data_IF_420922788784
#
_entry.id   IF_420922788784
#
_cell.length_a   1.000
_cell.length_b   1.000
_cell.length_c   1.000
_cell.angle_alpha   90.00
_cell.angle_beta   90.00
_cell.angle_gamma   90.00
#
_symmetry.space_group_name_H-M   'P 1'
#
loop_
_entity.id
_entity.type
_entity.pdbx_description
1 polymer ?
#
# COMPACT_ATOMS: atom_id res chain seq x y z
N UNK A 1 -38.89 -39.70 30.39
CA UNK A 1 -38.78 -39.70 28.68
C UNK A 1 -38.49 -38.58 28.05
N UNK A 2 -37.25 -38.45 27.91
CA UNK A 2 -37.44 -37.59 26.70
C UNK A 2 -38.24 -37.04 25.75
N UNK A 3 -38.74 -36.28 26.23
CA UNK A 3 -40.36 -36.09 24.93
C UNK A 3 -39.95 -36.29 23.65
N UNK A 4 -40.88 -36.28 22.92
CA UNK A 4 -40.44 -35.86 21.25
C UNK A 4 -40.07 -35.09 20.29
N UNK A 5 -40.24 -33.82 21.63
CA UNK A 5 -39.99 -32.40 21.56
C UNK A 5 -38.39 -32.27 22.03
N UNK A 6 -37.75 -33.12 22.41
CA UNK A 6 -36.44 -32.97 22.53
C UNK A 6 -35.55 -33.34 21.19
N UNK A 7 -35.80 -34.58 20.82
CA UNK A 7 -35.20 -35.27 19.63
C UNK A 7 -35.63 -34.52 18.20
N UNK A 8 -37.08 -33.33 18.29
CA UNK A 8 -37.14 -32.39 17.35
C UNK A 8 -36.68 -31.51 16.93
N UNK A 9 -36.25 -31.01 18.30
CA UNK A 9 -35.27 -29.12 18.93
C UNK A 9 -33.73 -29.86 18.32
N UNK A 10 -33.44 -31.04 18.20
CA UNK A 10 -31.76 -31.49 17.78
C UNK A 10 -32.19 -31.87 16.24
N UNK A 11 -32.93 -32.22 16.12
CA UNK A 11 -33.18 -32.43 14.59
C UNK A 11 -33.49 -31.02 13.76
N UNK A 12 -34.15 -30.53 14.40
CA UNK A 12 -34.41 -28.71 13.71
C UNK A 12 -33.02 -27.71 13.53
N UNK A 13 -32.26 -28.31 15.02
CA UNK A 13 -30.69 -27.39 15.24
C UNK A 13 -29.97 -28.14 13.88
N UNK A 14 -30.11 -29.64 13.53
CA UNK A 14 -28.92 -29.62 12.40
C UNK A 14 -29.20 -29.13 11.13
N UNK A 15 -31.00 -29.11 10.97
CA UNK A 15 -31.46 -28.46 9.44
C UNK A 15 -30.72 -26.82 9.80
N UNK A 16 -31.12 -26.48 10.65
CA UNK A 16 -30.22 -24.93 10.65
C UNK A 16 -28.82 -24.98 10.38
N UNK A 17 -27.83 -25.40 10.82
CA UNK A 17 -26.52 -25.90 11.10
C UNK A 17 -25.98 -26.39 9.35
N UNK A 18 -26.76 -27.34 8.93
CA UNK A 18 -27.09 -27.46 7.08
C UNK A 18 -27.41 -26.59 6.30
N UNK A 19 -28.46 -25.90 6.30
CA UNK A 19 -28.43 -24.46 5.86
C UNK A 19 -28.00 -23.67 5.49
N UNK A 20 -26.98 -22.83 6.88
CA UNK A 20 -25.63 -22.49 7.02
C UNK A 20 -24.51 -22.62 6.45
N UNK A 21 -24.31 -23.92 6.53
CA UNK A 21 -23.52 -24.44 5.58
C UNK A 21 -23.00 -24.69 4.08
N UNK A 22 -24.67 -24.74 3.68
CA UNK A 22 -25.05 -24.30 2.02
C UNK A 22 -25.13 -23.20 2.00
N UNK A 23 -25.67 -22.32 2.51
CA UNK A 23 -24.99 -20.98 1.92
C UNK A 23 -23.71 -20.42 2.11
N UNK A 24 -22.97 -20.85 3.05
CA UNK A 24 -21.49 -20.77 2.92
C UNK A 24 -20.85 -21.36 1.60
N UNK A 25 -21.30 -22.22 1.46
CA UNK A 25 -21.06 -23.29 0.40
C UNK A 25 -21.14 -22.65 -1.41
N UNK A 26 -22.72 -22.06 -0.99
CA UNK A 26 -23.07 -21.36 -2.14
C UNK A 26 -22.70 -19.87 -2.59
N UNK A 27 -22.00 -19.19 -1.21
CA UNK A 27 -21.31 -17.98 -1.28
C UNK A 27 -20.14 -18.56 -2.14
N UNK A 28 -19.47 -19.19 -1.72
CA UNK A 28 -18.06 -19.39 -1.96
C UNK A 28 -17.69 -19.83 -3.36
N UNK A 29 -18.80 -20.78 -3.90
CA UNK A 29 -19.35 -21.02 -5.52
C UNK A 29 -19.39 -19.96 -6.21
N UNK A 30 -19.80 -19.12 -5.93
CA UNK A 30 -20.57 -17.83 -6.27
C UNK A 30 -19.13 -17.01 -6.41
N UNK A 31 -17.93 -16.73 -5.51
CA UNK A 31 -17.20 -15.86 -5.97
C UNK A 31 -16.07 -16.54 -6.13
N UNK A 32 -16.32 -18.27 -6.70
CA UNK A 32 -14.36 -18.97 -6.62
C UNK A 32 -13.90 -18.04 -7.77
N UNK A 33 -14.48 -17.85 -8.62
CA UNK A 33 -13.69 -16.99 -9.77
C UNK A 33 -13.20 -15.30 -9.53
N UNK A 34 -13.61 -15.09 -8.08
CA UNK A 34 -13.82 -13.58 -8.15
C UNK A 34 -12.13 -13.20 -7.57
N UNK A 35 -11.40 -12.16 -7.99
CA UNK A 35 -10.23 -11.96 -7.55
C UNK A 35 -9.76 -11.62 -6.42
N UNK A 36 -9.24 -12.10 -5.20
CA UNK A 36 -8.91 -11.97 -4.15
C UNK A 36 -9.84 -12.14 -2.89
N UNK A 37 -10.95 -13.18 -3.63
CA UNK A 37 -11.76 -13.80 -2.58
C UNK A 37 -10.95 -14.86 -2.17
N UNK A 38 -11.35 -15.31 -0.68
CA UNK A 38 -11.00 -16.02 0.49
C UNK A 38 -11.86 -16.85 0.46
N UNK A 39 -11.79 -18.61 0.29
CA UNK A 39 -12.80 -19.79 0.97
C UNK A 39 -13.36 -19.40 2.38
N UNK A 40 -14.50 -19.36 2.79
CA UNK A 40 -15.03 -19.38 4.12
C UNK A 40 -15.19 -20.36 4.64
N UNK A 41 -15.14 -20.87 5.80
CA UNK A 41 -15.63 -22.09 6.39
C UNK A 41 -16.29 -21.73 7.58
N UNK A 42 -17.78 -22.35 7.56
CA UNK A 42 -18.51 -22.41 8.81
C UNK A 42 -18.01 -23.19 9.58
N UNK A 43 -18.16 -22.83 11.36
CA UNK A 43 -17.32 -23.74 12.03
C UNK A 43 -18.87 -23.97 13.12
N UNK A 44 -18.69 -25.37 12.94
CA UNK A 44 -19.86 -26.32 14.03
C UNK A 44 -19.51 -26.54 15.57
N UNK A 45 -19.85 -26.38 15.95
CA UNK A 45 -19.82 -26.69 17.41
C UNK A 45 -21.06 -27.79 18.34
N UNK A 46 -21.15 -28.45 18.76
CA UNK A 46 -22.03 -29.44 19.46
C UNK A 46 -22.49 -28.27 20.68
N UNK A 47 -23.50 -28.31 20.69
CA UNK A 47 -24.81 -27.39 21.68
C UNK A 47 -24.30 -28.21 23.08
N UNK A 48 -24.21 -27.69 24.23
CA UNK A 48 -23.71 -28.14 25.61
C UNK A 48 -25.12 -29.04 25.71
N UNK A 49 -24.23 -30.48 26.58
CA UNK A 49 -25.08 -31.31 26.28
C UNK A 49 -25.87 -31.13 27.85
N UNK A 50 -27.13 -31.89 27.78
CA UNK A 50 -27.99 -31.98 28.99
C UNK A 50 -27.74 -32.72 29.65
N UNK A 51 -27.48 -33.15 31.24
CA UNK A 51 -27.22 -34.10 32.06
C UNK A 51 -28.20 -34.88 32.37
N UNK A 52 -28.63 -35.96 32.43
CA UNK A 52 -29.37 -36.68 33.09
C UNK A 52 -28.78 -37.34 34.50
N UNK A 53 -29.34 -37.27 35.31
CA UNK A 53 -28.83 -38.07 36.42
C UNK A 53 -28.75 -39.77 36.77
N UNK A 54 -27.97 -40.26 36.73
CA UNK A 54 -28.67 -42.05 36.34
C UNK A 54 -27.90 -42.79 35.02
N UNK A 55 -27.57 -41.48 34.28
CA UNK A 55 -28.39 -41.79 32.51
C UNK A 55 -27.13 -41.17 31.67
N UNK A 56 -26.40 -39.93 32.08
CA UNK A 56 -25.27 -39.61 32.06
C UNK A 56 -25.48 -38.44 30.75
N UNK A 57 -24.44 -37.84 29.56
CA UNK A 57 -24.85 -36.76 28.92
C UNK A 57 -25.65 -37.22 27.39
N UNK A 58 -26.34 -36.22 27.49
CA UNK A 58 -27.49 -36.41 26.21
C UNK A 58 -27.30 -35.12 25.58
N UNK A 59 -26.94 -35.50 24.60
CA UNK A 59 -26.67 -34.56 23.60
C UNK A 59 -27.97 -33.43 22.65
N UNK A 60 -27.41 -32.23 23.07
CA UNK A 60 -29.00 -31.17 22.21
C UNK A 60 -28.63 -30.86 20.93
N UNK A 61 -27.56 -31.42 20.54
CA UNK A 61 -27.66 -30.93 18.81
C UNK A 61 -26.41 -29.71 18.40
N UNK A 62 -26.29 -28.92 17.92
CA UNK A 62 -25.23 -28.54 17.38
C UNK A 62 -25.33 -27.13 16.37
N UNK A 63 -24.35 -25.76 16.68
CA UNK A 63 -24.72 -24.93 15.57
C UNK A 63 -23.36 -23.94 15.50
N UNK A 64 -23.84 -23.36 14.09
CA UNK A 64 -22.63 -22.72 13.75
C UNK A 64 -21.86 -21.68 15.07
N UNK A 65 -20.52 -21.73 15.24
CA UNK A 65 -20.76 -20.62 16.06
C UNK A 65 -20.02 -19.18 15.42
N UNK A 66 -19.30 -19.45 14.21
CA UNK A 66 -18.70 -18.67 13.33
C UNK A 66 -18.45 -19.19 11.78
N UNK A 67 -18.44 -18.23 11.10
CA UNK A 67 -17.48 -18.12 10.19
C UNK A 67 -16.38 -17.77 9.77
N UNK A 68 -15.53 -18.53 9.58
CA UNK A 68 -14.03 -18.24 9.65
C UNK A 68 -13.21 -18.18 8.24
N UNK A 69 -12.97 -17.34 7.76
CA UNK A 69 -11.52 -16.98 6.40
C UNK A 69 -10.59 -18.15 6.08
N UNK A 70 -10.39 -19.12 5.50
CA UNK A 70 -9.51 -19.83 5.54
C UNK A 70 -7.87 -18.84 4.74
N UNK A 71 -7.28 -18.47 5.22
CA UNK A 71 -5.70 -17.98 5.02
C UNK A 71 -4.70 -18.45 5.72
N UNK A 72 -3.28 -18.76 4.76
CA UNK A 72 -2.17 -18.43 5.00
C UNK A 72 -1.50 -17.10 6.04
N UNK A 73 -1.49 -17.40 6.90
CA UNK A 73 -1.13 -15.71 7.86
C UNK A 73 0.14 -15.61 7.82
N UNK A 74 0.99 -16.66 7.33
CA UNK A 74 2.41 -16.67 6.97
C UNK A 74 2.84 -15.77 5.48
N UNK A 75 1.73 -15.85 4.77
CA UNK A 75 1.85 -15.57 3.18
C UNK A 75 1.28 -14.19 3.32
N UNK A 76 0.86 -13.97 4.14
CA UNK A 76 -0.26 -12.74 4.43
C UNK A 76 0.82 -11.59 5.05
N UNK A 77 1.51 -11.82 6.03
CA UNK A 77 2.68 -11.16 6.70
C UNK A 77 3.97 -10.98 5.75
N UNK A 78 4.53 -12.34 5.34
CA UNK A 78 5.40 -12.04 3.97
C UNK A 78 5.09 -11.09 2.90
N UNK A 79 3.89 -10.98 2.39
CA UNK A 79 3.21 -10.24 1.51
C UNK A 79 3.37 -8.77 1.88
N UNK A 80 2.51 -8.21 3.25
CA UNK A 80 2.65 -6.77 3.45
C UNK A 80 4.43 -6.32 3.95
N UNK A 81 5.14 -7.15 4.29
CA UNK A 81 6.58 -6.88 4.50
C UNK A 81 7.58 -6.55 2.99
N UNK A 82 7.10 -7.33 2.02
CA UNK A 82 7.79 -7.32 1.16
C UNK A 82 7.07 -5.88 -0.05
N UNK A 83 5.76 -5.99 0.10
CA UNK A 83 5.52 -4.69 -0.31
C UNK A 83 5.77 -3.63 -0.03
N UNK A 84 5.93 -3.04 1.82
CA UNK A 84 6.29 -2.17 2.27
C UNK A 84 7.66 -1.95 1.17
N UNK A 85 9.00 -2.47 1.50
CA UNK A 85 10.18 -2.45 0.51
C UNK A 85 10.15 -2.17 -1.04
N UNK A 86 8.83 -3.15 -1.66
CA UNK A 86 8.85 -2.76 -3.02
C UNK A 86 8.04 -0.83 -3.11
N UNK A 87 7.13 -0.64 -2.63
CA UNK A 87 6.83 1.24 -2.15
C UNK A 87 8.03 1.54 -1.96
N UNK A 88 8.67 1.95 -0.75
CA UNK A 88 9.97 2.29 -1.21
C UNK A 88 10.80 2.26 -1.83
N UNK A 89 11.46 1.46 -2.64
CA UNK A 89 12.14 1.05 -3.83
C UNK A 89 11.89 1.99 -5.07
N UNK A 90 10.19 1.53 -5.22
CA UNK A 90 9.45 2.14 -6.31
C UNK A 90 9.10 3.44 -6.40
N UNK A 91 8.60 4.61 -4.80
CA UNK A 91 9.42 5.57 -5.15
C UNK A 91 10.25 6.28 -5.30
N UNK A 92 11.35 5.44 -4.52
CA UNK A 92 12.61 6.01 -5.24
C UNK A 92 13.00 6.13 -6.91
N UNK A 93 12.56 5.12 -6.90
CA UNK A 93 12.79 5.65 -8.23
C UNK A 93 12.11 6.38 -9.48
N UNK A 94 11.30 6.65 -8.71
CA UNK A 94 10.52 7.70 -9.90
C UNK A 94 10.96 9.00 -9.10
N UNK A 95 11.28 9.37 -8.46
CA UNK A 95 11.92 10.58 -7.65
C UNK A 95 13.54 10.18 -8.34
N UNK A 96 13.63 9.77 -8.71
CA UNK A 96 15.52 9.64 -9.25
C UNK A 96 15.46 9.94 -10.77
N UNK A 97 14.32 9.17 -11.13
CA UNK A 97 14.23 9.54 -12.82
C UNK A 97 13.59 11.09 -12.96
N UNK A 98 12.76 11.75 -12.01
CA UNK A 98 12.53 12.62 -12.18
C UNK A 98 13.91 13.96 -11.98
N UNK A 99 14.46 13.98 -11.00
CA UNK A 99 16.20 14.00 -11.06
C UNK A 99 17.07 14.03 -12.09
N UNK A 100 17.03 13.06 -12.58
CA UNK A 100 17.41 12.47 -14.29
C UNK A 100 17.09 13.30 -15.07
N UNK A 101 16.16 13.54 -15.18
CA UNK A 101 15.40 14.64 -15.92
C UNK A 101 16.28 16.14 -16.04
N UNK A 102 15.89 16.20 -14.67
CA UNK A 102 16.15 17.62 -14.25
C UNK A 102 17.98 18.22 -14.36
N UNK A 103 18.45 17.15 -14.05
CA UNK A 103 19.82 17.25 -14.33
C UNK A 103 19.99 17.38 -16.02
N UNK A 104 19.24 16.22 -16.64
CA UNK A 104 19.66 16.10 -18.16
C UNK A 104 20.95 16.50 -19.06
N UNK A 105 21.46 15.74 -18.85
CA UNK A 105 23.48 15.53 -18.47
C UNK A 105 23.48 13.64 -19.27
N UNK A 106 23.88 13.59 -20.11
CA UNK A 106 25.12 14.46 -21.49
C UNK A 106 23.88 15.04 -22.46
N UNK A 107 24.32 16.48 -22.41
CA UNK A 107 23.33 17.19 -23.19
C UNK A 107 24.09 18.64 -23.63
N UNK A 108 23.37 18.89 -24.90
CA UNK A 108 24.53 20.15 -25.72
C UNK A 108 24.00 21.27 -25.16
N UNK A 109 23.26 21.50 -23.90
CA UNK A 109 23.07 22.50 -23.13
C UNK A 109 23.30 22.13 -21.35
N UNK A 110 24.31 20.81 -21.19
CA UNK A 110 24.31 20.53 -19.54
C UNK A 110 25.21 21.38 -19.35
N UNK A 111 25.10 21.01 -17.87
CA UNK A 111 26.56 21.44 -17.31
C UNK A 111 28.05 21.65 -18.04
N UNK A 112 28.14 19.80 -18.25
CA UNK A 112 29.30 19.25 -19.01
C UNK A 112 29.79 20.61 -19.85
N UNK A 113 29.16 21.19 -20.84
CA UNK A 113 29.12 21.92 -21.63
C UNK A 113 29.24 23.41 -21.62
N UNK A 114 28.69 23.90 -20.18
CA UNK A 114 28.41 25.32 -20.15
C UNK A 114 29.97 25.57 -19.28
N UNK A 115 29.69 24.31 -18.04
CA UNK A 115 31.62 24.88 -17.83
C UNK A 115 32.78 24.73 -18.67
N UNK A 116 32.73 23.86 -19.84
CA UNK A 116 33.42 23.91 -20.57
C UNK A 116 33.96 25.22 -21.46
N UNK A 117 32.28 25.38 -21.58
CA UNK A 117 32.37 26.77 -22.39
C UNK A 117 33.23 28.09 -21.63
N UNK A 118 32.84 28.11 -20.37
CA UNK A 118 33.05 29.31 -19.41
C UNK A 118 34.64 29.17 -19.13
N UNK A 119 35.34 27.45 -19.06
CA UNK A 119 36.99 27.28 -19.15
C UNK A 119 37.53 27.96 -20.05
N UNK A 120 37.18 27.25 -21.53
CA UNK A 120 37.75 28.10 -23.02
C UNK A 120 37.97 29.56 -22.71
N UNK A 121 36.52 30.05 -22.31
CA UNK A 121 36.39 31.84 -22.21
C UNK A 121 37.72 31.90 -21.70
N UNK A 122 37.86 31.94 -20.10
CA UNK A 122 38.94 32.10 -19.70
C UNK A 122 40.17 31.88 -20.28
N UNK A 123 40.63 30.81 -20.78
CA UNK A 123 41.81 30.61 -21.73
C UNK A 123 42.15 31.32 -22.84
N UNK A 124 41.20 31.82 -23.51
CA UNK A 124 41.04 32.42 -24.75
C UNK A 124 41.61 34.37 -23.85
N UNK A 125 40.91 34.65 -22.19
CA UNK A 125 41.62 35.65 -22.09
C UNK A 125 42.63 35.31 -21.51
N UNK A 126 43.23 34.50 -21.05
CA UNK A 126 44.69 34.01 -20.76
C UNK A 126 45.65 34.65 -21.55
N UNK A 127 45.41 34.30 -23.35
CA UNK A 127 46.45 34.64 -23.81
C UNK A 127 46.56 36.05 -24.09
N UNK A 128 45.10 36.63 -24.12
CA UNK A 128 45.27 37.95 -24.07
C UNK A 128 44.13 39.02 -23.23
N UNK A 129 44.54 39.17 -21.66
CA UNK A 129 44.09 39.71 -21.02
C UNK A 129 43.47 41.16 -21.34
N UNK A 130 44.13 41.80 -22.06
CA UNK A 130 43.81 43.42 -22.64
C UNK A 130 42.53 43.48 -23.36
N UNK A 131 42.30 42.74 -24.38
CA UNK A 131 41.76 42.36 -25.38
C UNK A 131 39.99 42.64 -24.97
N UNK A 132 39.43 44.07 -25.08
CA UNK A 132 38.05 43.73 -24.97
C UNK A 132 36.81 43.13 -25.30
N UNK A 133 36.87 41.89 -26.78
CA UNK A 133 36.16 41.26 -26.54
C UNK A 133 35.93 39.68 -26.28
N UNK A 134 37.66 39.86 -25.22
CA UNK A 134 37.53 38.14 -24.83
C UNK A 134 37.16 38.42 -23.12
N UNK A 135 37.11 39.80 -22.48
CA UNK A 135 36.48 40.11 -21.23
C UNK A 135 35.09 40.48 -21.60
N UNK A 136 34.53 40.52 -22.87
CA UNK A 136 32.95 40.55 -22.74
C UNK A 136 32.24 38.98 -22.71
N UNK A 137 33.65 38.25 -23.82
CA UNK A 137 33.12 36.35 -23.45
C UNK A 137 32.95 36.05 -22.41
N UNK A 138 33.91 36.01 -21.69
CA UNK A 138 33.96 35.64 -20.24
C UNK A 138 32.82 35.93 -18.99
N UNK A 139 32.33 37.16 -19.18
CA UNK A 139 31.44 38.07 -18.77
C UNK A 139 30.02 37.12 -19.11
N UNK A 140 30.48 36.98 -20.40
CA UNK A 140 28.58 36.15 -20.61
C UNK A 140 28.37 35.10 -20.30
N UNK A 141 29.99 34.31 -20.50
CA UNK A 141 29.37 32.75 -20.19
C UNK A 141 29.62 32.65 -18.54
N UNK A 142 30.13 33.29 -17.83
CA UNK A 142 30.01 33.25 -16.57
C UNK A 142 28.80 34.17 -15.93
N UNK A 143 27.59 34.87 -16.72
CA UNK A 143 26.51 34.97 -16.43
C UNK A 143 25.70 34.21 -17.09
N UNK A 144 25.91 33.28 -18.11
CA UNK A 144 25.29 31.23 -18.16
C UNK A 144 25.43 31.00 -17.66
N UNK A 145 26.76 30.67 -16.98
CA UNK A 145 26.66 29.51 -15.95
C UNK A 145 25.54 29.71 -14.53
N UNK A 146 26.16 31.38 -13.79
CA UNK A 146 25.36 31.47 -13.00
C UNK A 146 23.39 30.70 -13.00
N UNK A 147 23.43 31.34 -14.50
CA UNK A 147 22.18 31.45 -14.67
C UNK A 147 21.69 29.99 -14.96
N UNK A 148 22.38 28.94 -15.13
CA UNK A 148 22.11 27.48 -15.11
C UNK A 148 21.95 27.21 -13.50
N UNK A 149 22.88 27.31 -12.91
CA UNK A 149 22.92 26.96 -11.31
C UNK A 149 21.55 27.20 -10.78
N UNK A 150 21.36 28.51 -10.77
CA UNK A 150 19.98 28.86 -10.23
C UNK A 150 18.94 28.67 -10.75
N UNK A 151 18.99 28.21 -12.45
CA UNK A 151 17.75 27.41 -12.46
C UNK A 151 17.49 26.26 -12.21
N UNK A 152 19.12 25.36 -11.68
CA UNK A 152 19.01 24.16 -11.66
C UNK A 152 18.35 24.07 -9.90
N UNK A 153 18.87 25.08 -9.40
CA UNK A 153 18.69 25.02 -7.94
C UNK A 153 17.09 25.38 -7.76
N UNK A 154 16.41 26.30 -8.33
CA UNK A 154 15.24 26.92 -8.63
C UNK A 154 14.25 24.90 -8.81
N UNK A 155 15.06 24.22 -9.80
CA UNK A 155 14.00 23.29 -10.09
C UNK A 155 14.03 22.07 -8.48
N UNK A 156 15.40 22.04 -8.53
CA UNK A 156 14.93 20.88 -7.18
C UNK A 156 14.38 21.51 -5.65
N UNK A 157 14.29 22.96 -5.44
CA UNK A 157 13.77 23.75 -4.50
C UNK A 157 11.91 23.37 -4.86
N UNK A 158 12.15 22.99 -6.38
CA UNK A 158 10.52 22.81 -7.10
C UNK A 158 9.95 21.41 -6.67
N UNK A 159 10.88 20.30 -6.87
CA UNK A 159 10.66 18.58 -6.32
C UNK A 159 10.99 18.68 -5.08
N UNK A 160 11.48 19.01 -4.35
CA UNK A 160 10.88 19.02 -2.68
C UNK A 160 10.00 19.36 -2.45
N UNK A 161 9.70 20.77 -2.69
CA UNK A 161 8.41 21.19 -2.81
C UNK A 161 6.87 20.60 -2.68
N UNK A 162 7.23 19.69 -4.07
CA UNK A 162 6.22 18.28 -4.73
C UNK A 162 6.53 17.11 -3.61
N UNK A 163 7.01 16.86 -3.46
CA UNK A 163 7.76 15.76 -2.09
C UNK A 163 7.00 16.21 -1.13
N UNK A 164 7.13 17.27 -0.27
CA UNK A 164 6.49 17.60 0.71
C UNK A 164 5.03 17.96 0.86
N UNK A 165 4.47 18.17 -0.38
CA UNK A 165 3.22 18.03 -0.63
C UNK A 165 2.47 16.66 -0.78
N UNK A 166 3.28 15.55 -1.30
CA UNK A 166 3.12 14.09 -1.48
C UNK A 166 2.82 13.07 -0.55
N UNK A 167 3.70 13.90 0.52
CA UNK A 167 3.71 13.15 2.16
C UNK A 167 3.24 13.47 2.81
N UNK A 168 2.44 14.80 2.75
CA UNK A 168 0.81 15.30 3.21
C UNK A 168 -0.07 14.32 3.01
N UNK A 169 -0.32 14.22 1.77
CA UNK A 169 -1.68 13.61 1.15
C UNK A 169 -1.37 12.74 1.56
N UNK A 170 -0.25 11.82 1.83
CA UNK A 170 -0.29 10.26 2.05
C UNK A 170 -0.29 10.40 3.46
N UNK A 171 -0.27 10.93 4.17
CA UNK A 171 -0.51 11.45 5.90
C UNK A 171 -1.49 11.21 5.74
N UNK A 172 -2.65 12.35 5.69
CA UNK A 172 -4.29 12.68 5.25
C UNK A 172 -5.00 11.08 5.08
N UNK A 173 -4.18 10.57 3.83
CA UNK A 173 -4.91 9.16 3.24
C UNK A 173 -4.44 8.22 4.79
N UNK A 174 -3.63 7.83 5.22
CA UNK A 174 -3.09 6.98 5.98
C UNK A 174 -4.03 7.85 7.23
N UNK A 175 -4.44 8.99 7.97
CA UNK A 175 -5.71 9.11 8.44
C UNK A 175 -7.13 8.66 8.16
N UNK A 176 -7.51 8.84 7.22
CA UNK A 176 -8.38 8.38 6.41
C UNK A 176 -8.57 6.88 6.77
N UNK A 177 -7.97 6.43 6.14
CA UNK A 177 -7.95 4.64 6.23
C UNK A 177 -7.44 4.11 7.35
N UNK A 178 -7.29 4.61 8.62
CA UNK A 178 -7.18 4.40 9.97
C UNK A 178 -8.67 4.92 10.69
N UNK A 179 -9.10 5.77 10.00
CA UNK A 179 -10.74 6.01 10.61
C UNK A 179 -11.74 5.19 10.39
N UNK A 180 -11.60 4.72 8.90
CA UNK A 180 -12.40 3.58 8.07
C UNK A 180 -11.95 2.30 8.34
N UNK A 181 -11.12 1.56 8.94
CA UNK A 181 -10.68 0.45 9.94
C UNK A 181 -11.24 0.93 11.24
N UNK A 182 -11.47 1.61 11.91
CA UNK A 182 -11.82 1.79 13.27
C UNK A 182 -13.13 1.62 13.23
N UNK A 183 -14.10 2.55 12.28
CA UNK A 183 -15.65 1.88 11.82
C UNK A 183 -16.04 0.52 11.44
N UNK A 184 -15.21 0.20 11.09
CA UNK A 184 -15.65 -1.45 10.30
C UNK A 184 -15.27 -2.06 11.62
N UNK A 185 -14.03 -2.00 12.54
CA UNK A 185 -14.30 -2.35 13.75
C UNK A 185 -15.19 -2.49 14.86
N UNK A 186 -15.90 -1.36 14.76
CA UNK A 186 -16.47 -0.95 15.98
C UNK A 186 -18.26 -1.90 14.87
N UNK A 187 -18.39 -1.82 13.72
CA UNK A 187 -19.38 -2.49 13.16
C UNK A 187 -18.97 -4.11 13.16
N UNK A 188 -17.95 -4.72 13.26
CA UNK A 188 -18.04 -6.00 13.40
C UNK A 188 -18.22 -6.17 14.70
N UNK A 189 -18.01 -5.10 15.72
CA UNK A 189 -17.88 -5.42 17.49
C UNK A 189 -19.44 -5.26 17.87
N UNK A 190 -19.98 -4.78 17.10
CA UNK A 190 -21.49 -4.63 17.50
C UNK A 190 -22.34 -5.91 16.48
N UNK A 191 -22.00 -6.40 15.59
CA UNK A 191 -22.51 -7.42 14.97
C UNK A 191 -22.28 -8.80 15.56
N UNK A 192 -21.26 -9.07 16.34
CA UNK A 192 -20.73 -10.35 16.72
C UNK A 192 -21.03 -10.15 18.31
#
# INVERSE_FOLDING_TARGET
MPGAFFGLNTAISGIFSAQKHLSVINHNISNVNTPGYSRQQAVQVASIPYKLNGVGLLGTGSDIVSIKRIRDEFLDYKYWSENQAFGEYFTKMELLAELEVTFNEPSNSGFTTIMNEFYNALQELAKDPSAAPQRALVQQRGVTLAKYFNSLASQFEKVQADINQRVRIIVEEINSLATQIQQLNKQIYYAE
#
